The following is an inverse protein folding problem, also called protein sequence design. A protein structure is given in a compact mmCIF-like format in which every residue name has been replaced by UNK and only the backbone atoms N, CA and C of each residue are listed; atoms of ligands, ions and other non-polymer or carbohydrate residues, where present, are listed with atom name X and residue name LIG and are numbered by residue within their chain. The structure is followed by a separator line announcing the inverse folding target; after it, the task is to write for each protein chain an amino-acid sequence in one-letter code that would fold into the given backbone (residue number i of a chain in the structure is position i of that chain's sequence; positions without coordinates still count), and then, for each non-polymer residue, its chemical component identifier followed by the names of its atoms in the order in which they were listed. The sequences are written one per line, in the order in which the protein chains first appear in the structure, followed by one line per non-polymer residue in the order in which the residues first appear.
data_IF_705782881490
#
_entry.id   IF_705782881490
#
_cell.length_a   1.000
_cell.length_b   1.000
_cell.length_c   1.000
_cell.angle_alpha   90.00
_cell.angle_beta   90.00
_cell.angle_gamma   90.00
#
_symmetry.space_group_name_H-M   'P 1'
#
loop_
_entity.id
_entity.type
_entity.pdbx_description
1 polymer ?
#
# COMPACT_ATOMS: atom_id res chain seq x y z
N UNK A 1 -32.28 9.54 -85.65
CA UNK A 1 -32.49 7.99 -85.51
C UNK A 1 -33.73 8.29 -84.67
N UNK A 2 -34.97 7.79 -84.46
CA UNK A 2 -35.80 7.99 -83.32
C UNK A 2 -35.80 6.12 -83.01
N UNK A 3 -36.39 6.26 -81.70
CA UNK A 3 -36.06 4.88 -81.04
C UNK A 3 -37.56 4.47 -80.53
N UNK A 4 -38.49 2.97 -81.02
CA UNK A 4 -39.68 2.89 -80.86
C UNK A 4 -39.71 1.24 -80.35
N UNK A 5 -40.32 1.19 -78.82
CA UNK A 5 -40.98 -0.05 -78.83
C UNK A 5 -42.37 -0.59 -78.92
N UNK A 6 -42.83 -1.52 -79.78
CA UNK A 6 -43.85 -1.89 -80.03
C UNK A 6 -45.66 -1.37 -79.96
N UNK A 7 -46.37 -1.23 -80.96
CA UNK A 7 -46.88 -0.33 -81.36
C UNK A 7 -48.23 -0.18 -80.41
N UNK A 8 -48.64 0.85 -80.45
CA UNK A 8 -50.61 1.64 -80.16
C UNK A 8 -50.38 3.11 -80.74
N UNK A 9 -51.22 3.10 -81.02
CA UNK A 9 -51.60 4.67 -81.72
C UNK A 9 -52.14 5.71 -81.08
N UNK A 10 -50.80 6.41 -80.62
CA UNK A 10 -50.78 7.75 -80.11
C UNK A 10 -49.82 7.72 -78.72
N UNK A 11 -48.29 7.97 -79.68
CA UNK A 11 -47.39 8.14 -79.52
C UNK A 11 -46.79 9.37 -79.87
N UNK A 12 -47.05 10.31 -78.57
CA UNK A 12 -45.83 11.95 -79.37
C UNK A 12 -44.35 11.03 -79.23
N UNK A 13 -44.14 11.09 -80.49
CA UNK A 13 -42.53 11.27 -80.31
C UNK A 13 -41.63 12.29 -80.60
N UNK A 14 -41.02 11.82 -79.18
CA UNK A 14 -39.47 12.53 -78.88
C UNK A 14 -38.45 12.51 -79.84
N UNK A 15 -37.77 13.55 -79.97
CA UNK A 15 -36.33 13.56 -80.30
C UNK A 15 -35.25 13.00 -79.26
N UNK A 16 -34.69 12.00 -79.81
CA UNK A 16 -33.55 11.49 -78.74
C UNK A 16 -32.76 12.22 -78.07
N UNK A 17 -32.96 13.42 -78.90
CA UNK A 17 -32.16 14.85 -77.94
C UNK A 17 -32.92 15.58 -76.42
N UNK A 18 -34.16 15.44 -76.79
CA UNK A 18 -35.15 15.86 -75.76
C UNK A 18 -35.12 14.79 -75.01
N UNK A 19 -35.56 13.06 -75.12
CA UNK A 19 -35.92 12.46 -74.09
C UNK A 19 -34.48 12.33 -73.25
N UNK A 20 -33.12 12.05 -74.12
CA UNK A 20 -31.95 12.25 -73.21
C UNK A 20 -32.02 13.56 -72.29
N UNK A 21 -32.20 14.46 -73.06
CA UNK A 21 -32.35 15.80 -71.78
C UNK A 21 -33.25 15.64 -70.35
N UNK A 22 -34.36 15.08 -70.77
CA UNK A 22 -35.32 14.89 -69.57
C UNK A 22 -34.16 13.69 -68.68
N UNK A 23 -33.92 12.63 -69.19
CA UNK A 23 -33.19 11.76 -68.61
C UNK A 23 -32.03 12.02 -67.79
N UNK A 24 -31.17 13.05 -68.13
CA UNK A 24 -29.85 13.60 -67.40
C UNK A 24 -30.15 14.76 -66.66
N UNK A 25 -31.81 15.28 -66.87
CA UNK A 25 -32.07 16.13 -65.75
C UNK A 25 -32.88 15.48 -64.53
N UNK A 26 -33.53 14.08 -64.86
CA UNK A 26 -33.82 13.36 -63.85
C UNK A 26 -32.90 12.85 -62.89
N UNK A 27 -31.48 12.27 -63.73
CA UNK A 27 -30.63 11.65 -62.98
C UNK A 27 -29.56 12.37 -62.10
N UNK A 28 -29.72 14.10 -62.27
CA UNK A 28 -29.06 15.33 -62.09
C UNK A 28 -30.14 15.14 -60.60
N UNK A 29 -31.31 15.43 -60.94
CA UNK A 29 -31.99 15.33 -59.54
C UNK A 29 -32.50 14.36 -58.73
N UNK A 30 -31.64 13.28 -59.08
CA UNK A 30 -31.21 12.25 -57.62
C UNK A 30 -30.28 11.77 -57.54
N UNK A 31 -29.41 12.48 -58.19
CA UNK A 31 -27.90 12.81 -57.90
C UNK A 31 -27.78 13.32 -56.60
N UNK A 32 -28.31 14.67 -56.14
CA UNK A 32 -28.26 15.96 -55.54
C UNK A 32 -28.68 15.21 -54.18
N UNK A 33 -29.10 14.63 -53.77
CA UNK A 33 -29.26 13.72 -52.58
C UNK A 33 -28.35 12.97 -52.09
N UNK A 34 -27.83 12.11 -52.90
CA UNK A 34 -26.40 11.19 -52.62
C UNK A 34 -25.46 12.60 -52.51
N UNK A 35 -24.98 13.15 -53.22
CA UNK A 35 -23.91 14.09 -52.71
C UNK A 35 -24.12 14.84 -51.14
N UNK A 36 -25.43 15.51 -50.88
CA UNK A 36 -25.93 15.72 -49.60
C UNK A 36 -25.49 14.48 -48.63
N UNK A 37 -26.04 13.38 -48.35
CA UNK A 37 -25.71 12.00 -48.14
C UNK A 37 -24.05 11.76 -47.93
N UNK A 38 -23.76 11.60 -49.04
CA UNK A 38 -21.96 11.76 -48.83
C UNK A 38 -21.24 12.75 -48.03
N UNK A 39 -21.69 13.77 -47.74
CA UNK A 39 -20.96 15.06 -47.21
C UNK A 39 -21.28 14.74 -45.46
N UNK A 40 -22.67 14.28 -45.77
CA UNK A 40 -23.10 13.81 -44.65
C UNK A 40 -22.17 12.48 -43.36
N UNK A 41 -22.08 11.69 -44.48
CA UNK A 41 -21.19 10.26 -44.09
C UNK A 41 -19.65 11.16 -43.80
N UNK A 42 -18.84 11.46 -44.54
CA UNK A 42 -17.84 12.63 -44.21
C UNK A 42 -17.39 12.91 -42.99
N UNK A 43 -18.76 13.98 -42.29
CA UNK A 43 -18.36 14.71 -41.37
C UNK A 43 -18.54 13.41 -39.96
N UNK A 44 -19.62 12.68 -40.13
CA UNK A 44 -19.67 11.10 -39.01
C UNK A 44 -18.49 10.40 -38.86
N UNK A 45 -17.91 10.52 -40.33
CA UNK A 45 -16.57 9.23 -39.95
C UNK A 45 -15.57 10.65 -39.27
N UNK A 46 -15.24 12.00 -39.40
CA UNK A 46 -14.60 12.90 -39.23
C UNK A 46 -14.79 12.87 -37.54
N UNK A 47 -16.14 12.94 -37.19
CA UNK A 47 -16.69 12.80 -35.36
C UNK A 47 -16.42 11.29 -35.35
N UNK A 48 -15.98 9.86 -35.54
CA UNK A 48 -15.74 9.01 -35.47
C UNK A 48 -14.14 8.68 -35.02
N UNK A 49 -13.18 9.60 -36.21
CA UNK A 49 -11.92 9.81 -35.89
C UNK A 49 -11.59 10.65 -34.65
N UNK A 50 -12.17 11.55 -34.71
CA UNK A 50 -11.77 12.15 -33.26
C UNK A 50 -12.01 11.57 -31.99
N UNK A 51 -13.71 10.82 -32.09
CA UNK A 51 -13.71 9.80 -30.65
C UNK A 51 -12.75 9.06 -30.53
N UNK A 52 -12.78 8.58 -32.13
CA UNK A 52 -11.12 7.12 -31.18
C UNK A 52 -9.56 7.67 -30.79
N UNK A 53 -9.48 9.12 -31.37
CA UNK A 53 -8.27 9.86 -30.65
C UNK A 53 -8.54 10.25 -29.59
N UNK A 54 -9.57 10.53 -28.88
CA UNK A 54 -10.00 10.83 -27.57
C UNK A 54 -9.86 9.73 -26.67
N UNK A 55 -10.40 8.61 -27.07
CA UNK A 55 -10.55 7.07 -26.01
C UNK A 55 -9.03 7.00 -25.91
N UNK A 56 -8.01 7.26 -27.07
CA UNK A 56 -6.70 6.98 -26.79
C UNK A 56 -5.86 7.71 -25.98
N UNK A 57 -6.18 8.82 -25.58
CA UNK A 57 -5.40 9.48 -24.54
C UNK A 57 -6.02 9.75 -23.50
N UNK A 58 -7.89 9.09 -23.25
CA UNK A 58 -8.01 8.64 -22.51
C UNK A 58 -7.55 7.64 -21.62
N UNK A 59 -7.55 6.92 -22.29
CA UNK A 59 -7.15 5.36 -21.76
C UNK A 59 -5.48 5.45 -21.13
N UNK A 60 -4.64 5.97 -21.82
CA UNK A 60 -3.16 6.34 -21.28
C UNK A 60 -3.20 7.67 -20.27
N UNK A 61 -4.00 8.48 -20.29
CA UNK A 61 -3.73 9.11 -18.84
C UNK A 61 -4.76 8.19 -17.87
N UNK A 62 -5.57 8.07 -17.83
CA UNK A 62 -6.12 6.53 -16.28
C UNK A 62 -5.06 5.45 -16.22
N UNK A 63 -4.47 5.05 -17.48
CA UNK A 63 -2.75 4.13 -17.35
C UNK A 63 -2.12 5.19 -16.15
N UNK A 64 -2.09 6.01 -16.38
CA UNK A 64 -0.66 6.65 -15.63
C UNK A 64 -0.95 7.04 -14.08
N UNK A 65 -2.54 7.75 -13.86
CA UNK A 65 -3.19 7.86 -12.87
C UNK A 65 -3.49 5.99 -11.62
N UNK A 66 -3.54 4.91 -12.79
CA UNK A 66 -3.24 4.12 -11.94
C UNK A 66 -2.07 4.02 -11.38
N UNK A 67 -0.92 3.69 -12.28
CA UNK A 67 0.84 3.92 -11.81
C UNK A 67 1.10 4.75 -10.68
N UNK A 68 0.80 6.25 -10.66
CA UNK A 68 1.15 6.72 -9.97
C UNK A 68 0.35 6.75 -8.39
N UNK A 69 -0.93 6.25 -8.23
CA UNK A 69 -1.78 5.74 -7.10
C UNK A 69 -0.74 4.44 -6.47
N UNK A 70 -0.78 3.81 -7.02
CA UNK A 70 0.35 2.26 -6.53
C UNK A 70 1.92 2.79 -6.54
N UNK A 71 2.52 3.38 -7.44
CA UNK A 71 3.48 4.03 -6.79
C UNK A 71 3.43 5.01 -5.12
N UNK A 72 2.58 5.22 -5.10
CA UNK A 72 2.14 6.45 -3.81
C UNK A 72 1.38 5.35 -2.43
N UNK A 73 0.87 4.64 -2.88
CA UNK A 73 0.57 3.23 -2.16
C UNK A 73 2.01 1.79 -1.95
N UNK A 74 2.68 2.05 -2.68
CA UNK A 74 3.97 1.49 -2.12
C UNK A 74 5.06 2.48 -1.46
N UNK A 75 4.97 3.48 -1.79
CA UNK A 75 5.92 4.33 -0.95
C UNK A 75 5.40 4.41 0.86
N UNK A 76 3.63 4.47 1.05
CA UNK A 76 3.34 4.82 2.19
C UNK A 76 3.70 3.47 2.74
N UNK A 77 3.14 2.28 2.18
CA UNK A 77 3.63 1.03 2.51
C UNK A 77 5.05 0.79 3.26
N UNK A 78 6.05 0.70 2.64
CA UNK A 78 7.50 1.30 2.93
C UNK A 78 7.78 2.21 3.96
N UNK A 79 7.28 3.41 3.97
CA UNK A 79 7.73 3.97 5.38
C UNK A 79 7.15 3.25 6.21
N UNK A 80 5.56 2.91 6.33
CA UNK A 80 5.21 1.82 7.33
C UNK A 80 5.89 1.12 8.00
N UNK A 81 6.51 0.11 7.09
CA UNK A 81 7.22 -0.66 7.37
C UNK A 81 8.49 -0.52 8.44
N UNK A 82 9.15 0.30 7.87
CA UNK A 82 10.44 1.07 8.21
C UNK A 82 10.02 1.99 10.15
N UNK A 83 8.97 2.61 9.83
CA UNK A 83 8.57 2.55 11.20
C UNK A 83 8.17 1.89 12.29
N UNK A 84 7.68 0.88 12.01
CA UNK A 84 7.39 -0.40 12.79
C UNK A 84 8.44 -1.27 13.37
N UNK A 85 9.32 -1.36 12.27
CA UNK A 85 10.64 -1.94 12.38
C UNK A 85 11.35 -1.18 13.39
N UNK A 86 11.99 0.27 13.30
CA UNK A 86 12.02 1.09 13.91
C UNK A 86 11.54 0.99 15.58
N UNK A 87 10.27 1.35 15.51
CA UNK A 87 9.77 1.23 16.94
C UNK A 87 9.67 0.06 17.77
N UNK A 88 9.93 -1.29 16.94
CA UNK A 88 10.10 -2.41 17.30
C UNK A 88 11.57 -3.12 18.06
N UNK A 89 12.63 -2.25 17.32
CA UNK A 89 14.13 -1.97 17.66
C UNK A 89 14.16 -1.20 18.85
N UNK A 90 13.58 0.19 18.70
CA UNK A 90 13.58 0.48 19.89
C UNK A 90 13.14 0.01 21.57
N UNK A 91 11.43 -1.25 21.15
CA UNK A 91 11.12 -1.80 22.56
C UNK A 91 12.07 -2.71 22.98
N UNK A 92 13.09 -3.58 22.12
CA UNK A 92 14.08 -4.75 22.12
C UNK A 92 15.19 -3.74 22.83
N UNK A 93 15.88 -2.39 22.45
CA UNK A 93 16.72 -1.91 23.45
C UNK A 93 16.57 -1.54 24.50
N UNK A 94 15.34 -1.33 24.75
CA UNK A 94 14.55 -0.72 26.10
C UNK A 94 14.44 -2.10 27.27
N UNK A 95 13.98 -3.38 26.78
CA UNK A 95 13.57 -4.32 27.20
C UNK A 95 14.81 -5.17 27.49
N UNK A 96 15.93 -5.20 26.81
CA UNK A 96 17.44 -5.24 26.84
C UNK A 96 18.24 -4.56 28.10
N UNK A 97 18.10 -3.58 28.06
CA UNK A 97 18.29 -2.21 29.30
C UNK A 97 18.04 -2.55 30.51
N UNK A 98 16.90 -2.80 30.61
CA UNK A 98 15.76 -2.55 31.77
C UNK A 98 16.22 -4.71 32.38
N UNK A 99 16.47 -5.67 31.61
CA UNK A 99 17.04 -6.82 31.65
C UNK A 99 18.77 -6.84 32.21
N UNK A 100 18.92 -6.25 31.87
CA UNK A 100 20.74 -5.76 32.44
C UNK A 100 20.46 -5.18 33.79
N UNK A 101 19.78 -4.17 33.92
CA UNK A 101 19.80 -3.30 35.38
C UNK A 101 19.25 -4.19 36.26
N UNK A 102 18.18 -5.49 36.20
CA UNK A 102 17.27 -6.52 37.01
C UNK A 102 19.03 -7.37 37.35
N UNK A 103 19.60 -8.02 36.49
CA UNK A 103 20.52 -9.07 36.19
C UNK A 103 21.36 -8.23 37.28
N UNK A 104 21.78 -6.68 37.10
CA UNK A 104 23.08 -6.11 37.91
C UNK A 104 22.65 -6.20 39.45
N UNK A 105 21.43 -5.41 39.47
CA UNK A 105 20.55 -5.57 40.81
C UNK A 105 20.94 -6.92 41.53
N UNK A 106 20.35 -8.16 41.27
CA UNK A 106 20.19 -9.64 41.65
C UNK A 106 21.69 -9.92 41.71
N UNK A 107 22.61 -9.14 41.07
CA UNK A 107 24.19 -9.81 41.23
C UNK A 107 24.97 -9.14 42.16
N UNK A 108 23.89 -7.92 42.77
CA UNK A 108 24.90 -6.95 43.79
C UNK A 108 23.75 -7.77 45.21
N UNK A 109 22.66 -8.32 45.30
CA UNK A 109 22.27 -9.20 46.12
C UNK A 109 22.83 -10.23 46.29
N UNK A 110 23.14 -11.13 45.19
CA UNK A 110 23.71 -12.34 45.45
C UNK A 110 25.22 -12.12 46.01
N UNK A 111 25.75 -11.35 45.92
CA UNK A 111 27.36 -10.56 46.09
C UNK A 111 27.16 -10.85 48.34
N UNK A 112 26.18 -9.31 48.10
CA UNK A 112 25.76 -9.09 49.62
C UNK A 112 25.31 -10.63 50.55
N UNK A 113 25.00 -11.39 50.40
CA UNK A 113 24.21 -12.11 50.56
C UNK A 113 25.60 -12.91 50.89
N UNK A 114 26.16 -13.45 50.00
CA UNK A 114 27.30 -14.28 49.92
C UNK A 114 28.73 -14.01 51.05
N UNK A 115 28.58 -12.44 51.10
CA UNK A 115 29.13 -11.82 52.04
C UNK A 115 29.24 -12.25 53.44
N UNK A 116 27.82 -11.87 53.57
CA UNK A 116 27.45 -11.87 55.00
C UNK A 116 27.27 -13.75 55.30
N UNK A 117 26.80 -14.71 54.42
CA UNK A 117 27.07 -15.98 54.87
C UNK A 117 28.46 -16.68 55.30
N UNK A 118 29.43 -15.90 53.92
CA UNK A 118 30.77 -15.75 54.45
C UNK A 118 31.20 -15.71 55.78
N UNK A 119 30.99 -14.35 56.48
CA UNK A 119 31.65 -13.69 57.64
C UNK A 119 30.62 -14.32 58.65
N UNK A 120 29.35 -15.10 58.63
CA UNK A 120 28.60 -15.70 59.31
C UNK A 120 29.31 -17.05 59.79
N UNK A 121 29.26 -17.69 58.80
CA UNK A 121 30.70 -19.37 58.75
C UNK A 121 32.18 -18.74 59.38
N UNK A 122 32.72 -17.73 58.86
CA UNK A 122 34.15 -17.35 60.02
C UNK A 122 33.51 -17.16 61.39
N UNK A 123 32.30 -16.72 61.62
CA UNK A 123 32.12 -16.24 63.30
C UNK A 123 31.94 -17.58 63.77
N UNK A 124 30.98 -18.45 63.14
CA UNK A 124 31.04 -19.93 63.73
C UNK A 124 31.93 -21.03 64.00
N UNK A 125 32.90 -20.40 62.84
CA UNK A 125 34.50 -21.36 63.24
C UNK A 125 35.71 -20.53 64.17
N UNK A 126 35.07 -19.67 64.91
CA UNK A 126 35.71 -18.78 66.05
C UNK A 126 36.03 -19.65 67.11
N UNK A 127 37.06 -19.13 67.76
CA UNK A 127 37.26 -19.87 69.10
C UNK A 127 36.30 -19.50 70.31
N UNK A 128 35.60 -20.35 71.32
CA UNK A 128 34.17 -20.11 72.07
C UNK A 128 34.02 -18.67 72.97
N UNK A 129 35.71 -18.19 73.09
CA UNK A 129 35.50 -17.54 73.82
C UNK A 129 35.30 -15.65 72.93
N UNK A 130 35.67 -16.06 71.70
CA UNK A 130 35.66 -15.01 70.55
C UNK A 130 34.23 -14.94 70.00
N UNK A 131 33.81 -16.46 69.95
CA UNK A 131 32.24 -15.97 69.66
C UNK A 131 31.40 -15.49 70.64
N UNK A 132 31.44 -16.05 72.02
CA UNK A 132 30.66 -15.50 73.08
C UNK A 132 30.56 -13.81 72.92
N UNK A 133 31.86 -13.16 72.56
CA UNK A 133 32.31 -11.85 72.58
C UNK A 133 31.45 -11.13 71.46
N UNK A 134 31.33 -11.84 70.11
CA UNK A 134 30.87 -11.32 68.66
C UNK A 134 29.55 -12.14 68.69
N UNK A 135 29.10 -12.74 69.34
CA UNK A 135 27.82 -13.68 68.94
C UNK A 135 26.58 -12.39 68.45
N UNK A 136 26.62 -11.42 69.15
CA UNK A 136 25.72 -10.18 69.28
C UNK A 136 25.37 -9.65 67.82
N UNK A 137 26.67 -9.36 67.50
CA UNK A 137 27.21 -8.66 66.28
C UNK A 137 26.79 -9.46 64.91
N UNK A 138 27.69 -10.57 65.27
CA UNK A 138 26.58 -11.77 63.83
C UNK A 138 25.28 -12.18 63.96
N UNK A 139 24.65 -12.01 64.45
CA UNK A 139 23.08 -12.20 64.69
C UNK A 139 22.73 -10.35 64.13
N UNK A 140 22.73 -9.58 64.88
CA UNK A 140 22.43 -7.92 64.61
C UNK A 140 22.63 -8.43 62.61
N UNK A 141 24.13 -8.84 62.17
CA UNK A 141 24.75 -8.64 60.55
C UNK A 141 23.69 -9.79 59.64
N UNK A 142 23.31 -10.70 60.78
CA UNK A 142 22.26 -11.74 59.63
C UNK A 142 20.78 -11.23 59.32
N UNK A 143 20.15 -10.68 60.83
CA UNK A 143 19.47 -9.47 60.55
C UNK A 143 19.17 -8.64 59.75
N UNK A 144 20.23 -7.97 59.57
CA UNK A 144 20.09 -6.77 58.60
C UNK A 144 20.22 -7.17 57.36
N UNK A 145 20.17 -8.34 56.80
CA UNK A 145 20.53 -8.73 55.80
C UNK A 145 19.59 -8.75 54.32
N UNK A 146 19.24 -7.93 53.42
CA UNK A 146 18.81 -8.05 52.70
C UNK A 146 17.40 -9.31 52.22
N UNK A 147 17.89 -9.85 52.67
CA UNK A 147 17.66 -11.21 52.09
C UNK A 147 15.84 -11.51 52.69
N UNK A 148 15.63 -10.97 54.15
CA UNK A 148 13.93 -10.78 54.68
C UNK A 148 13.32 -9.82 54.34
N UNK A 149 13.57 -9.02 53.13
CA UNK A 149 12.93 -8.71 52.55
C UNK A 149 12.04 -8.93 51.44
N UNK A 150 12.41 -9.61 50.73
CA UNK A 150 12.07 -9.44 49.35
C UNK A 150 10.73 -11.04 49.61
N UNK A 151 10.05 -10.67 49.32
CA UNK A 151 8.47 -11.34 48.69
C UNK A 151 8.24 -10.28 47.67
N UNK A 152 8.96 -10.14 46.50
CA UNK A 152 8.48 -9.25 45.62
C UNK A 152 9.01 -9.59 44.34
N UNK A 153 8.78 -10.97 43.91
CA UNK A 153 9.33 -11.22 42.66
C UNK A 153 7.91 -10.48 41.74
N UNK A 154 8.72 -9.50 41.27
CA UNK A 154 7.28 -9.04 39.47
C UNK A 154 7.23 -10.37 38.72
N UNK A 155 5.84 -10.76 39.40
CA UNK A 155 4.97 -11.32 38.21
C UNK A 155 4.79 -10.35 36.87
N UNK A 156 5.60 -10.56 35.81
CA UNK A 156 4.59 -9.97 34.67
C UNK A 156 5.43 -10.00 33.47
N UNK A 157 5.56 -11.36 32.57
CA UNK A 157 5.80 -11.55 31.38
C UNK A 157 4.85 -12.56 30.95
#
# INVERSE_FOLDING_TARGET
KEFCYSGRTNHRFRPIDEAAQQHKKKLQETLEPLKKKLELRKKVQEEFDQTAEHLKVQARHTERQIREQFKQLHQFLAEEEEARLAALREEEEQKRGMMKEKMEALSREIAALSDTVRATEEELRAEDVSFLHNYKAAVERVQRCPCWRIHSCPQEL
#
